data_IF_731791643061
#
_entry.id   IF_731791643061
#
_cell.length_a   1.000
_cell.length_b   1.000
_cell.length_c   1.000
_cell.angle_alpha   90.00
_cell.angle_beta   90.00
_cell.angle_gamma   90.00
#
_symmetry.space_group_name_H-M   'P 1'
#
loop_
_entity.id
_entity.type
_entity.pdbx_description
1 polymer ?
#
# COMPACT_ATOMS: atom_id res chain seq x y z
N UNK A 1 14.20 -1.41 -5.43
CA UNK A 1 13.53 -2.40 -5.46
C UNK A 1 11.76 -3.09 -5.90
N UNK A 2 11.52 -3.86 -6.78
CA UNK A 2 10.58 -4.08 -7.22
C UNK A 2 10.22 -4.99 -6.70
N UNK A 3 10.81 -6.50 -6.02
CA UNK A 3 10.36 -7.75 -5.46
C UNK A 3 11.45 -7.50 -4.63
N UNK A 4 10.33 -8.61 -3.31
CA UNK A 4 11.07 -8.88 -1.63
C UNK A 4 10.76 -10.32 -2.09
N UNK A 5 11.77 -10.99 -1.72
CA UNK A 5 11.62 -12.50 -1.53
C UNK A 5 10.60 -13.24 -0.26
N UNK A 6 10.79 -12.65 0.67
CA UNK A 6 9.78 -13.01 1.90
C UNK A 6 8.36 -12.56 2.05
N UNK A 7 7.19 -12.87 2.30
CA UNK A 7 6.04 -11.97 2.83
C UNK A 7 6.45 -11.23 4.00
N UNK A 8 5.64 -10.41 4.21
CA UNK A 8 5.70 -9.11 5.15
C UNK A 8 4.61 -8.61 5.37
N UNK A 9 3.96 -7.57 6.48
CA UNK A 9 2.69 -6.85 6.85
C UNK A 9 3.62 -5.20 6.90
N UNK A 10 2.33 -4.51 6.62
CA UNK A 10 2.81 -3.12 6.79
C UNK A 10 1.89 -2.81 7.82
N UNK A 11 2.58 -1.27 8.58
CA UNK A 11 1.67 -0.87 9.63
C UNK A 11 2.22 0.58 9.24
N UNK A 12 1.14 1.62 9.17
CA UNK A 12 1.18 2.66 9.40
C UNK A 12 0.55 3.17 10.96
N UNK A 13 1.76 3.89 11.70
CA UNK A 13 1.01 4.86 13.10
C UNK A 13 1.05 3.37 13.72
N UNK A 14 1.81 2.04 13.49
CA UNK A 14 1.97 1.31 14.20
C UNK A 14 0.74 0.11 14.28
N UNK A 15 0.02 1.02 13.63
CA UNK A 15 -1.47 -0.34 13.51
C UNK A 15 -1.52 -0.61 11.57
N UNK A 16 -1.69 -2.05 11.32
CA UNK A 16 -1.65 -2.83 10.53
C UNK A 16 -2.44 -2.52 9.09
N UNK A 17 -2.09 -2.42 8.35
CA UNK A 17 -2.75 -2.58 7.02
C UNK A 17 -4.21 -3.76 7.19
N UNK A 18 -5.20 -3.51 7.11
CA UNK A 18 -6.27 -4.42 7.01
C UNK A 18 -6.37 -5.32 5.77
N UNK A 19 -6.90 -6.73 6.40
CA UNK A 19 -7.25 -7.47 5.34
C UNK A 19 -8.50 -7.05 4.95
N UNK A 20 -8.40 -6.90 3.62
CA UNK A 20 -9.80 -6.76 2.96
C UNK A 20 -10.96 -8.07 3.27
N UNK A 21 -11.41 -8.31 3.80
CA UNK A 21 -12.69 -9.16 3.73
C UNK A 21 -13.63 -8.99 2.47
N UNK A 22 -13.63 -10.48 1.97
CA UNK A 22 -14.98 -10.05 0.76
C UNK A 22 -14.62 -9.93 -1.02
N UNK A 23 -15.31 -10.54 -1.35
CA UNK A 23 -15.69 -9.86 -2.80
C UNK A 23 -15.85 -8.62 -3.29
N UNK A 24 -15.16 -7.58 -3.20
CA UNK A 24 -15.83 -6.43 -4.31
C UNK A 24 -15.14 -6.50 -5.65
N UNK A 25 -16.00 -6.45 -6.60
CA UNK A 25 -15.22 -6.08 -7.90
C UNK A 25 -15.30 -4.51 -8.00
N UNK A 26 -15.18 -3.23 -7.54
CA UNK A 26 -14.77 -2.48 -7.39
C UNK A 26 -13.47 -2.01 -6.17
N UNK A 27 -12.37 -1.14 -6.79
CA UNK A 27 -11.49 -0.74 -5.98
C UNK A 27 -12.05 -0.37 -4.47
N UNK A 28 -11.63 -1.01 -3.13
CA UNK A 28 -12.10 -0.64 -1.75
C UNK A 28 -11.00 0.53 -1.59
N UNK A 29 -11.19 1.31 -0.75
CA UNK A 29 -10.11 2.14 0.11
C UNK A 29 -9.85 1.26 0.66
N UNK A 30 -8.22 1.13 1.30
CA UNK A 30 -7.26 0.67 2.79
C UNK A 30 -7.91 1.23 3.90
N UNK A 31 -7.78 1.03 4.48
CA UNK A 31 -7.87 1.17 5.81
C UNK A 31 -6.60 0.14 7.16
N UNK A 32 -6.04 1.23 8.14
CA UNK A 32 -5.31 0.28 9.21
C UNK A 32 -6.63 -0.17 10.29
N UNK A 33 -6.38 -1.62 10.57
CA UNK A 33 -7.17 -2.55 11.78
C UNK A 33 -6.32 -2.97 12.33
N UNK A 34 -7.19 -4.35 12.91
CA UNK A 34 -6.66 -5.36 13.55
C UNK A 34 -5.98 -6.86 12.99
N UNK A 35 -6.84 -7.09 11.80
CA UNK A 35 -6.72 -8.13 10.90
C UNK A 35 -5.77 -7.94 9.94
N UNK A 36 -4.55 -7.99 10.13
CA UNK A 36 -2.99 -7.59 9.24
C UNK A 36 -3.17 -8.47 7.88
N UNK A 37 -3.18 -7.52 6.72
CA UNK A 37 -2.81 -8.05 6.06
C UNK A 37 -1.47 -8.69 5.20
N UNK A 38 -1.31 -9.90 4.63
CA UNK A 38 0.41 -10.42 4.45
C UNK A 38 0.25 -10.40 3.05
N UNK A 39 0.95 -9.46 2.57
CA UNK A 39 1.55 -9.15 1.09
C UNK A 39 2.98 -10.19 0.95
N UNK A 40 3.06 -9.97 -0.60
CA UNK A 40 4.05 -9.93 -0.96
C UNK A 40 4.54 -8.91 -1.77
N UNK A 41 5.43 -8.85 -2.20
CA UNK A 41 5.93 -7.69 -3.80
C UNK A 41 6.95 -8.43 -4.57
N UNK A 42 5.95 -8.87 -6.05
CA UNK A 42 6.78 -8.90 -6.97
C UNK A 42 6.54 -7.79 -8.16
N UNK A 43 7.55 -7.74 -9.26
CA UNK A 43 7.54 -6.79 -10.00
C UNK A 43 6.60 -5.67 -9.82
N UNK A 44 6.75 -4.89 -9.26
CA UNK A 44 5.91 -3.47 -8.56
C UNK A 44 4.71 -3.96 -8.06
N UNK A 45 3.82 -5.06 -8.04
CA UNK A 45 2.89 -5.75 -7.64
C UNK A 45 2.50 -6.35 -6.08
N UNK A 46 2.15 -5.50 -5.60
CA UNK A 46 1.88 -5.79 -3.83
C UNK A 46 0.85 -6.15 -3.64
N UNK A 47 0.34 -7.12 -3.44
CA UNK A 47 -0.34 -8.50 -3.44
C UNK A 47 -0.77 -8.89 -2.30
N UNK A 48 -1.64 -9.22 -1.64
CA UNK A 48 -2.37 -9.88 -0.58
C UNK A 48 -3.96 -11.13 -1.28
N UNK A 49 -3.15 -12.30 -1.54
CA UNK A 49 -4.48 -12.92 -2.00
C UNK A 49 -5.39 -12.40 -3.67
N UNK A 50 -6.38 -12.30 -3.81
CA UNK A 50 -6.60 -12.19 -4.81
C UNK A 50 -6.80 -10.73 -4.87
N UNK A 51 -6.17 -9.78 -4.20
CA UNK A 51 -5.91 -8.15 -3.66
C UNK A 51 -4.36 -7.57 -4.65
N UNK A 52 -4.65 -6.68 -4.88
CA UNK A 52 -3.44 -5.84 -5.22
C UNK A 52 -4.01 -4.66 -4.35
N UNK A 53 -2.86 -3.90 -3.67
CA UNK A 53 -2.84 -2.79 -2.95
C UNK A 53 -2.25 -1.68 -4.01
N UNK A 54 -2.24 -0.67 -3.91
CA UNK A 54 -1.55 0.60 -4.97
C UNK A 54 -2.39 1.16 -4.39
N UNK A 55 -2.04 2.68 -5.28
CA UNK A 55 -2.34 4.01 -5.74
C UNK A 55 -3.61 3.55 -7.35
N UNK A 56 -4.43 4.29 -7.72
CA UNK A 56 -4.56 4.74 -8.92
C UNK A 56 -3.94 5.04 -10.06
N UNK A 57 -3.51 4.52 -11.17
CA UNK A 57 -2.69 5.66 -12.61
C UNK A 57 -3.86 6.74 -13.11
N UNK A 58 -5.30 6.45 -12.75
CA UNK A 58 -5.72 7.68 -12.78
C UNK A 58 -6.20 8.36 -11.56
N UNK A 59 -5.94 9.51 -11.43
CA UNK A 59 -5.74 10.33 -9.93
C UNK A 59 -6.24 12.13 -10.71
N UNK A 60 -6.94 12.64 -9.66
CA UNK A 60 -6.47 14.03 -10.03
C UNK A 60 -5.13 15.17 -9.96
N UNK A 61 -5.17 15.74 -10.60
CA UNK A 61 -3.89 16.76 -10.68
C UNK A 61 -3.52 17.82 -9.15
N UNK A 62 -3.92 17.46 -7.91
CA UNK A 62 -3.81 17.90 -6.66
C UNK A 62 -2.30 17.59 -6.21
N UNK A 63 -1.93 18.05 -5.16
CA UNK A 63 -0.68 16.97 -4.05
C UNK A 63 -1.36 16.82 -3.34
N UNK A 64 -2.35 16.95 -2.96
CA UNK A 64 -3.46 15.90 -1.88
C UNK A 64 -3.01 14.93 -1.42
N UNK A 65 -3.14 14.28 -0.53
CA UNK A 65 -2.88 12.93 -0.32
C UNK A 65 -3.19 11.72 -1.66
N UNK A 66 -3.15 10.96 -1.54
CA UNK A 66 -3.89 10.05 -2.69
C UNK A 66 -4.05 9.01 -1.89
N UNK A 67 -5.67 8.34 -2.04
CA UNK A 67 -5.92 7.12 -1.44
C UNK A 67 -5.45 5.91 -2.19
N UNK A 68 -5.20 5.39 -1.57
CA UNK A 68 -4.79 3.66 -1.91
C UNK A 68 -5.73 2.87 -1.53
N UNK A 69 -5.80 2.17 -2.76
CA UNK A 69 -6.90 0.89 -2.56
C UNK A 69 -6.53 -0.40 -2.97
N UNK A 70 -7.56 -1.52 -2.85
CA UNK A 70 -7.58 -2.44 -3.32
C UNK A 70 -8.10 -3.05 -4.10
N UNK A 71 -7.32 -3.04 -4.97
CA UNK A 71 -8.15 -3.58 -6.58
C UNK A 71 -8.16 -5.20 -6.77
N UNK A 72 -8.77 -5.28 -7.59
CA UNK A 72 -9.38 -6.89 -7.95
C UNK A 72 -7.78 -7.44 -8.47
N UNK A 73 -7.33 -8.41 -8.28
CA UNK A 73 -5.69 -8.83 -8.89
C UNK A 73 -6.13 -9.02 -10.22
N UNK A 74 -7.23 -10.04 -10.69
CA UNK A 74 -7.21 -10.09 -12.48
C UNK A 74 -7.79 -8.87 -13.28
N UNK A 75 -8.08 -7.80 -12.73
CA UNK A 75 -8.06 -6.16 -13.33
C UNK A 75 -7.25 -4.95 -12.80
N UNK A 76 -6.14 -5.68 -11.76
CA UNK A 76 -5.50 -4.50 -11.72
C UNK A 76 -4.06 -3.98 -11.97
N UNK A 77 -3.81 -4.71 -13.24
CA UNK A 77 -2.64 -4.99 -13.72
C UNK A 77 -2.22 -3.72 -14.51
N UNK A 78 -3.13 -2.94 -15.28
CA UNK A 78 -3.20 -1.82 -15.98
C UNK A 78 -3.70 -0.30 -15.30
N UNK A 79 -4.36 -0.69 -13.93
CA UNK A 79 -5.19 0.58 -13.49
C UNK A 79 -3.94 0.91 -11.57
N UNK A 80 -3.18 -0.04 -11.64
CA UNK A 80 -2.50 0.40 -10.72
C UNK A 80 -0.88 0.71 -10.61
N UNK A 81 -0.70 1.84 -9.78
CA UNK A 81 0.91 2.41 -10.04
C UNK A 81 1.78 1.45 -9.34
N UNK A 82 2.67 1.09 -9.59
CA UNK A 82 4.12 0.04 -9.27
C UNK A 82 4.00 1.03 -7.75
N UNK A 83 4.40 -0.04 -7.32
CA UNK A 83 5.15 0.00 -5.65
C UNK A 83 6.33 -0.64 -5.58
N UNK A 84 7.19 0.36 -5.10
CA UNK A 84 8.98 0.10 -4.87
C UNK A 84 9.01 -0.30 -3.71
N UNK A 85 10.03 -0.83 -3.31
CA UNK A 85 10.60 -1.03 -2.16
C UNK A 85 12.02 -0.44 -1.98
N UNK A 86 12.54 0.07 -0.98
CA UNK A 86 13.48 0.86 -1.31
C UNK A 86 14.28 0.26 0.34
N UNK A 87 15.49 0.01 0.43
CA UNK A 87 16.92 -0.19 1.70
C UNK A 87 16.77 0.91 1.61
N UNK A 88 16.76 1.43 3.52
CA UNK A 88 17.59 2.42 4.18
C UNK A 88 18.45 1.97 5.74
N UNK A 89 19.18 1.97 5.41
CA UNK A 89 20.44 1.00 6.66
C UNK A 89 19.28 -0.39 7.04
N UNK A 90 18.91 -0.41 7.75
CA UNK A 90 17.94 -2.10 8.11
C UNK A 90 16.90 -1.40 8.50
N UNK A 91 16.24 -0.74 7.87
CA UNK A 91 14.62 -0.60 7.75
C UNK A 91 14.43 -0.33 6.25
N UNK A 92 12.79 -1.47 5.92
CA UNK A 92 12.59 -1.09 4.71
C UNK A 92 11.65 -0.43 4.15
N UNK A 93 11.08 0.88 3.34
CA UNK A 93 10.65 1.83 3.30
C UNK A 93 9.99 1.22 2.17
N UNK A 94 8.10 1.09 2.22
CA UNK A 94 7.50 1.07 0.50
C UNK A 94 6.92 2.42 0.25
N UNK A 95 7.21 2.14 -1.52
CA UNK A 95 6.86 3.68 -1.91
C UNK A 95 5.48 3.33 -2.68
N UNK A 96 4.34 4.25 -2.79
CA UNK A 96 3.13 4.23 -3.82
C UNK A 96 3.03 5.11 -4.52
N UNK A 97 3.41 4.86 -6.12
CA UNK A 97 3.84 5.57 -6.92
C UNK A 97 4.98 7.08 -6.40
N UNK A 98 5.89 6.87 -5.98
CA UNK A 98 7.06 7.94 -5.29
C UNK A 98 6.82 8.25 -4.06
N UNK A 99 5.73 8.22 -3.10
CA UNK A 99 5.33 8.54 -1.96
C UNK A 99 5.15 7.60 -0.67
N UNK A 100 5.00 7.87 0.57
CA UNK A 100 5.35 7.13 1.66
C UNK A 100 3.63 7.08 1.69
N UNK A 101 3.28 6.30 2.50
CA UNK A 101 1.86 6.04 3.39
C UNK A 101 1.75 7.05 4.44
N UNK A 102 0.60 7.64 4.58
CA UNK A 102 0.20 8.38 5.98
C UNK A 102 -1.55 7.64 5.97
N UNK A 103 -1.69 8.07 7.26
CA UNK A 103 -3.40 7.66 7.81
C UNK A 103 -3.89 8.53 7.96
N UNK A 104 -4.98 8.53 7.99
CA UNK A 104 -6.25 9.33 8.31
C UNK A 104 -7.15 9.37 8.82
N UNK A 105 -8.29 9.41 9.97
CA UNK A 105 -9.45 8.95 10.27
C UNK A 105 -9.73 6.90 10.00
N UNK A 106 -8.73 6.17 9.99
CA UNK A 106 -8.45 4.75 9.49
C UNK A 106 -8.54 4.39 8.05
N UNK A 107 -8.14 5.45 7.17
CA UNK A 107 -8.35 5.41 6.00
C UNK A 107 -6.28 6.07 5.41
N UNK A 108 -6.06 5.02 4.43
CA UNK A 108 -4.67 4.48 3.98
C UNK A 108 -4.63 5.40 2.68
N UNK A 109 -3.48 6.41 2.77
CA UNK A 109 -3.14 7.59 1.69
C UNK A 109 -1.72 7.50 1.78
N UNK A 110 -1.51 7.45 0.12
CA UNK A 110 0.01 8.01 -0.01
C UNK A 110 0.57 9.44 -0.23
N UNK A 111 1.37 9.93 0.63
CA UNK A 111 1.40 11.44 0.87
C UNK A 111 2.24 12.50 0.05
N UNK A 112 1.84 13.09 -1.25
CA UNK A 112 2.52 13.38 -2.20
C UNK A 112 3.41 14.44 -2.03
N UNK A 113 3.14 15.14 -0.65
CA UNK A 113 3.96 16.09 -0.34
C UNK A 113 5.18 15.94 0.45
N UNK A 114 4.92 14.48 1.44
CA UNK A 114 5.56 14.06 2.27
C UNK A 114 5.53 15.05 3.69
N UNK A 115 4.73 15.91 3.75
CA UNK A 115 4.43 16.50 5.15
C UNK A 115 3.90 15.72 6.37
N UNK A 116 3.28 14.66 6.13
CA UNK A 116 2.83 13.94 7.43
C UNK A 116 3.88 12.83 8.37
N UNK A 117 4.52 12.84 9.55
CA UNK A 117 4.96 12.39 10.21
C UNK A 117 4.81 10.71 10.14
N UNK A 118 4.34 10.37 9.55
CA UNK A 118 3.43 8.84 9.80
C UNK A 118 4.48 8.19 9.56
N UNK A 119 4.28 7.38 10.56
CA UNK A 119 5.52 6.05 10.71
C UNK A 119 5.17 4.97 9.74
N UNK A 120 5.89 4.36 8.92
CA UNK A 120 5.79 3.27 8.03
C UNK A 120 6.76 1.97 8.15
N UNK A 121 6.02 0.86 9.17
CA UNK A 121 6.83 -0.37 9.40
C UNK A 121 6.60 -1.55 8.48
N UNK A 122 7.68 -2.08 7.76
CA UNK A 122 7.80 -3.00 7.02
C UNK A 122 7.99 -4.30 8.24
N UNK A 123 7.20 -5.70 8.44
CA UNK A 123 7.50 -6.75 9.09
C UNK A 123 7.52 -7.88 8.39
N UNK A 124 9.11 -8.54 8.40
CA UNK A 124 9.13 -9.32 7.57
C UNK A 124 8.76 -10.11 8.84
N UNK A 125 7.53 -11.80 7.56
CA UNK A 125 7.17 -13.36 8.32
C UNK A 125 8.22 -13.79 8.62
#
# INVERSE_FOLDING_TARGET
MESLDSSFTIEVNGTPISKLSGTADEPVQAKVGSEAAIFTLKDGRLQCGDRVLGRSKTEDRSMRPKPVFWFPAVTSKDKVRPVTAKQEGSSLQLMFGGSALTETDGEVFADLMQEGESTVNVKIQ
#
